data_IF_032238063589
#
_entry.id   IF_032238063589
#
_cell.length_a   1.000
_cell.length_b   1.000
_cell.length_c   1.000
_cell.angle_alpha   90.00
_cell.angle_beta   90.00
_cell.angle_gamma   90.00
#
_symmetry.space_group_name_H-M   'P 1'
#
loop_
_entity.id
_entity.type
_entity.pdbx_description
1 polymer ?
#
# COMPACT_ATOMS: atom_id res chain seq x y z
N UNK A 1 69.14 -34.15 -2.18
CA UNK A 1 67.79 -33.69 -2.18
C UNK A 1 67.52 -32.59 -3.34
N UNK A 2 67.29 -33.42 -4.21
CA UNK A 2 66.17 -32.98 -5.01
C UNK A 2 66.01 -31.54 -5.32
N UNK A 3 65.57 -30.74 -6.97
CA UNK A 3 65.01 -31.61 -7.88
C UNK A 3 65.27 -30.91 -9.37
N UNK A 4 64.90 -31.50 -10.00
CA UNK A 4 64.75 -31.19 -11.82
C UNK A 4 64.28 -29.33 -11.42
N UNK A 5 64.52 -28.90 -12.54
CA UNK A 5 64.68 -28.40 -14.67
C UNK A 5 62.97 -28.85 -14.38
N UNK A 6 62.27 -27.66 -14.78
CA UNK A 6 62.00 -27.11 -15.98
C UNK A 6 60.90 -25.97 -15.95
N UNK A 7 61.45 -24.96 -16.81
CA UNK A 7 60.73 -23.73 -17.28
C UNK A 7 60.30 -23.48 -18.95
N UNK A 8 59.58 -24.39 -19.17
CA UNK A 8 58.81 -24.14 -20.54
C UNK A 8 58.51 -22.65 -20.97
N UNK A 9 58.84 -21.99 -21.84
CA UNK A 9 58.06 -20.75 -22.50
C UNK A 9 56.94 -21.75 -23.69
N UNK A 10 56.11 -21.44 -23.63
CA UNK A 10 54.88 -21.51 -24.50
C UNK A 10 54.57 -19.58 -25.52
N UNK A 11 55.11 -19.60 -26.44
CA UNK A 11 54.65 -18.83 -27.85
C UNK A 11 53.24 -19.73 -27.91
N UNK A 12 52.41 -18.92 -27.49
CA UNK A 12 51.43 -19.17 -29.29
C UNK A 12 50.43 -18.16 -28.53
N UNK A 13 49.89 -17.61 -30.06
CA UNK A 13 48.57 -17.14 -30.45
C UNK A 13 47.60 -16.57 -29.98
N UNK A 14 47.97 -15.21 -30.03
CA UNK A 14 46.52 -14.43 -29.78
C UNK A 14 45.76 -14.45 -31.26
N UNK A 15 44.19 -15.35 -30.45
CA UNK A 15 42.96 -15.47 -31.63
C UNK A 15 42.45 -14.51 -31.48
N UNK A 16 42.74 -13.24 -31.56
CA UNK A 16 41.54 -11.77 -31.70
C UNK A 16 40.46 -11.89 -33.33
N UNK A 17 39.53 -13.01 -33.00
CA UNK A 17 38.29 -12.69 -33.90
C UNK A 17 37.86 -11.84 -34.75
N UNK A 18 38.77 -11.30 -35.76
CA UNK A 18 38.50 -9.88 -36.57
C UNK A 18 36.87 -10.00 -36.98
N UNK A 19 36.37 -9.05 -36.79
CA UNK A 19 35.27 -8.50 -37.49
C UNK A 19 35.22 -7.40 -38.57
N UNK A 20 35.00 -7.83 -39.86
CA UNK A 20 35.36 -6.87 -40.72
C UNK A 20 34.49 -5.70 -40.65
N UNK A 21 35.53 -4.99 -40.83
CA UNK A 21 34.86 -3.20 -41.20
C UNK A 21 34.97 -3.04 -42.07
N UNK A 22 33.31 -3.25 -42.82
CA UNK A 22 33.00 -2.61 -44.23
C UNK A 22 33.41 -1.03 -44.28
N UNK A 23 34.25 -0.39 -45.05
CA UNK A 23 34.29 0.65 -45.92
C UNK A 23 33.30 1.97 -45.57
N UNK A 24 34.28 3.18 -44.84
CA UNK A 24 33.59 4.20 -44.18
C UNK A 24 33.51 5.38 -46.03
N UNK A 25 33.14 5.02 -46.91
CA UNK A 25 32.89 6.13 -48.03
C UNK A 25 31.94 5.67 -49.00
N UNK A 26 30.69 6.88 -48.62
CA UNK A 26 30.04 6.89 -49.90
C UNK A 26 27.86 7.54 -49.03
N UNK A 27 28.18 8.57 -48.68
CA UNK A 27 27.31 9.13 -47.96
C UNK A 27 26.37 9.21 -49.48
N UNK A 28 24.80 8.70 -49.33
CA UNK A 28 23.57 9.04 -49.99
C UNK A 28 23.16 10.30 -50.12
N UNK A 29 22.87 10.65 -51.77
CA UNK A 29 22.05 12.13 -51.63
C UNK A 29 21.01 12.41 -50.77
N UNK A 30 20.97 13.25 -49.82
CA UNK A 30 19.14 13.67 -49.87
C UNK A 30 18.11 13.56 -50.77
N UNK A 31 16.58 12.77 -50.94
CA UNK A 31 15.89 13.36 -51.49
C UNK A 31 15.85 14.56 -51.18
N UNK A 32 15.93 15.72 -51.78
CA UNK A 32 14.40 17.07 -51.98
C UNK A 32 13.02 15.73 -52.11
N UNK A 33 11.97 16.99 -51.55
CA UNK A 33 10.73 16.65 -51.97
C UNK A 33 10.33 16.05 -51.36
N UNK A 34 9.36 15.91 -50.26
CA UNK A 34 7.81 14.73 -49.58
C UNK A 34 7.13 15.49 -50.51
N UNK A 35 6.04 14.47 -50.66
CA UNK A 35 5.20 14.76 -51.47
C UNK A 35 4.02 15.52 -50.93
N UNK A 36 2.77 16.63 -51.33
CA UNK A 36 2.47 17.27 -50.79
C UNK A 36 0.99 16.38 -50.22
N UNK A 37 1.18 16.55 -48.50
CA UNK A 37 0.17 16.13 -48.05
C UNK A 37 -1.52 16.48 -48.70
N UNK A 38 -2.02 15.48 -48.78
CA UNK A 38 -3.74 15.24 -48.90
C UNK A 38 -4.38 16.60 -47.88
N UNK A 39 -5.08 17.32 -48.59
CA UNK A 39 -5.83 18.26 -47.49
C UNK A 39 -7.24 17.31 -46.91
N UNK A 40 -7.35 16.68 -46.10
CA UNK A 40 -8.11 15.64 -45.43
C UNK A 40 -9.07 17.07 -44.64
N UNK A 41 -10.54 17.47 -45.33
CA UNK A 41 -10.95 17.99 -44.81
C UNK A 41 -11.25 17.33 -43.56
N UNK A 42 -10.68 17.63 -42.17
CA UNK A 42 -11.11 17.05 -40.59
C UNK A 42 -12.74 16.99 -40.93
N UNK A 43 -13.64 16.72 -40.27
CA UNK A 43 -14.76 16.14 -40.09
C UNK A 43 -15.11 17.21 -38.71
N UNK A 44 -15.92 18.49 -38.75
CA UNK A 44 -16.12 19.79 -38.03
C UNK A 44 -16.25 18.82 -36.36
N UNK A 45 -15.07 19.18 -35.62
CA UNK A 45 -15.78 18.82 -34.16
C UNK A 45 -16.98 19.59 -33.69
N UNK A 46 -18.13 18.44 -32.94
CA UNK A 46 -19.09 19.15 -31.96
C UNK A 46 -18.59 20.18 -31.02
N UNK A 47 -19.16 21.23 -31.60
CA UNK A 47 -19.00 22.50 -30.34
C UNK A 47 -20.06 21.85 -29.10
N UNK A 48 -19.27 21.18 -28.17
CA UNK A 48 -20.11 20.92 -26.91
C UNK A 48 -19.25 21.01 -25.72
N UNK A 49 -19.41 21.96 -25.60
CA UNK A 49 -18.47 22.89 -24.28
C UNK A 49 -19.17 22.07 -23.11
N UNK A 50 -18.83 21.80 -22.09
CA UNK A 50 -18.95 20.74 -21.12
C UNK A 50 -19.37 22.31 -20.10
N UNK A 51 -20.72 22.01 -19.36
CA UNK A 51 -21.42 23.30 -18.73
C UNK A 51 -20.03 22.86 -17.32
N UNK A 52 -18.94 24.61 -17.67
CA UNK A 52 -18.53 24.54 -16.20
C UNK A 52 -19.29 25.17 -15.45
N UNK A 53 -19.82 24.54 -13.92
CA UNK A 53 -20.34 25.02 -12.93
C UNK A 53 -20.08 26.60 -13.26
N UNK A 54 -20.77 27.68 -13.41
CA UNK A 54 -20.73 28.90 -12.77
C UNK A 54 -20.34 29.12 -11.41
N UNK A 55 -18.73 28.89 -11.58
CA UNK A 55 -18.25 29.30 -9.82
C UNK A 55 -17.95 31.34 -10.66
N UNK A 56 -19.04 31.43 -9.58
CA UNK A 56 -18.85 33.36 -9.06
C UNK A 56 -17.35 33.28 -9.51
N UNK A 57 -17.32 34.76 -10.37
CA UNK A 57 -15.94 35.16 -10.84
C UNK A 57 -15.44 35.22 -8.91
N UNK A 58 -14.13 34.74 -8.40
CA UNK A 58 -13.87 35.09 -6.95
C UNK A 58 -14.32 36.52 -6.93
N UNK A 59 -14.68 36.57 -5.80
CA UNK A 59 -14.45 38.39 -5.02
C UNK A 59 -13.36 38.63 -5.58
N UNK A 60 -12.55 39.81 -5.91
CA UNK A 60 -11.46 40.05 -6.34
C UNK A 60 -10.66 40.87 -4.81
N UNK A 61 -10.65 40.39 -3.75
CA UNK A 61 -9.88 40.18 -2.48
C UNK A 61 -8.51 41.25 -2.69
N UNK A 62 -8.26 41.17 -3.73
CA UNK A 62 -6.93 42.52 -3.98
C UNK A 62 -5.51 41.33 -3.84
N UNK A 63 -5.16 40.58 -3.78
CA UNK A 63 -3.78 39.62 -3.42
C UNK A 63 -4.20 38.73 -4.63
N UNK A 64 -2.28 38.99 -4.73
CA UNK A 64 -1.83 38.23 -5.68
C UNK A 64 -0.80 37.69 -5.37
N UNK A 65 -0.61 36.57 -5.95
CA UNK A 65 0.66 35.39 -5.62
C UNK A 65 1.66 35.57 -6.09
N UNK A 66 3.00 36.32 -5.75
CA UNK A 66 4.30 36.37 -6.83
C UNK A 66 5.32 35.83 -6.37
N UNK A 67 6.54 35.30 -7.29
CA UNK A 67 7.39 34.37 -7.15
C UNK A 67 8.63 35.25 -6.93
N UNK A 68 9.54 34.69 -5.60
CA UNK A 68 10.66 36.24 -5.83
C UNK A 68 11.75 35.16 -6.47
N UNK A 69 12.92 35.86 -6.49
CA UNK A 69 13.95 35.25 -7.35
C UNK A 69 14.75 34.21 -6.96
N UNK A 70 13.93 33.99 -5.31
CA UNK A 70 15.01 32.70 -4.69
C UNK A 70 14.12 31.78 -4.64
N UNK A 71 12.81 31.72 -5.61
CA UNK A 71 11.58 30.91 -5.42
C UNK A 71 11.05 30.39 -4.32
N UNK A 72 10.62 31.24 -3.55
CA UNK A 72 9.54 32.11 -2.60
C UNK A 72 8.87 32.51 -2.59
N UNK A 73 7.39 32.01 -2.51
CA UNK A 73 6.35 32.54 -2.97
C UNK A 73 5.66 33.86 -1.52
N UNK A 74 5.37 35.00 -2.26
CA UNK A 74 5.02 35.89 -1.62
C UNK A 74 3.35 36.55 -1.98
N UNK A 75 2.52 37.51 -1.18
CA UNK A 75 1.46 37.43 -1.52
C UNK A 75 1.37 39.31 -1.36
N UNK A 76 1.01 39.82 -2.71
CA UNK A 76 1.17 41.16 -2.64
C UNK A 76 -0.83 41.88 -3.10
N UNK A 77 -1.11 42.83 -2.07
CA UNK A 77 -2.49 43.08 -2.41
C UNK A 77 -2.39 44.20 -2.86
N UNK A 78 -2.80 44.49 -4.06
CA UNK A 78 -2.93 45.79 -5.22
C UNK A 78 -4.07 47.15 -4.35
N UNK A 79 -4.99 47.22 -3.23
CA UNK A 79 -5.34 48.14 -2.83
C UNK A 79 -4.98 48.02 -2.08
N UNK A 80 -4.29 47.88 -1.02
CA UNK A 80 -3.41 48.30 0.42
C UNK A 80 -1.97 47.80 0.33
N UNK A 81 -0.99 47.89 -1.20
CA UNK A 81 0.30 47.81 -1.61
C UNK A 81 1.43 47.00 -0.39
N UNK A 82 0.61 46.23 0.57
CA UNK A 82 1.18 45.50 1.32
C UNK A 82 1.58 44.16 0.87
N UNK A 83 2.77 43.82 0.84
CA UNK A 83 3.42 42.28 0.83
C UNK A 83 3.39 41.50 2.38
N UNK A 84 3.51 40.12 1.87
CA UNK A 84 3.10 39.24 2.95
C UNK A 84 3.80 38.33 2.64
N UNK A 85 4.11 36.84 3.32
CA UNK A 85 5.11 35.47 3.09
C UNK A 85 4.04 34.84 3.57
N UNK A 86 2.74 35.36 4.38
CA UNK A 86 2.01 34.59 4.78
C UNK A 86 0.76 34.53 3.96
N UNK A 87 0.02 33.15 3.32
CA UNK A 87 -1.01 33.64 2.41
C UNK A 87 -2.50 34.05 3.51
N UNK A 88 -2.86 35.14 2.65
CA UNK A 88 -3.85 35.57 3.88
C UNK A 88 -5.18 35.12 3.59
N UNK A 89 -5.22 34.35 2.97
CA UNK A 89 -6.46 33.24 2.31
C UNK A 89 -7.00 32.28 2.41
N UNK A 90 -5.70 31.77 3.70
CA UNK A 90 -5.66 30.71 4.66
C UNK A 90 -6.31 31.01 6.06
N UNK A 91 -7.59 30.48 6.68
CA UNK A 91 -7.39 30.83 7.94
C UNK A 91 -6.57 30.80 8.98
N UNK A 92 -5.99 31.72 9.20
CA UNK A 92 -5.10 31.50 10.33
C UNK A 92 -6.17 30.84 11.93
N UNK A 93 -5.15 29.29 11.98
CA UNK A 93 -6.03 28.21 12.82
C UNK A 93 -5.24 29.33 14.26
N UNK A 94 -6.65 30.13 14.89
CA UNK A 94 -6.87 30.43 15.94
C UNK A 94 -6.06 30.24 17.13
N UNK A 95 -4.97 30.90 17.52
CA UNK A 95 -4.74 31.16 18.88
C UNK A 95 -5.11 31.56 19.69
N UNK A 96 -6.31 31.62 20.24
CA UNK A 96 -7.52 31.88 20.49
C UNK A 96 -7.36 32.10 22.06
N UNK A 97 -7.03 33.16 22.63
CA UNK A 97 -6.89 33.22 24.00
C UNK A 97 -8.47 32.15 24.83
N UNK A 98 -7.97 31.71 26.07
CA UNK A 98 -9.46 31.00 26.39
C UNK A 98 -10.45 32.10 27.29
N UNK A 99 -11.64 31.94 27.07
CA UNK A 99 -12.98 32.06 27.51
C UNK A 99 -13.96 30.79 27.46
N UNK A 100 -14.39 30.16 28.30
CA UNK A 100 -15.89 29.08 28.00
C UNK A 100 -16.90 29.39 28.88
N UNK A 101 -17.32 30.11 28.05
CA UNK A 101 -19.07 30.25 28.97
C UNK A 101 -19.87 29.57 27.66
N UNK A 102 -20.35 28.61 27.55
CA UNK A 102 -21.09 28.01 26.34
C UNK A 102 -20.32 28.00 25.10
N UNK A 103 -20.77 26.60 25.04
CA UNK A 103 -22.11 25.92 24.44
C UNK A 103 -21.36 24.37 23.74
N UNK A 104 -22.41 23.38 24.39
CA UNK A 104 -23.29 22.70 23.41
C UNK A 104 -22.57 21.86 22.35
N UNK A 105 -22.68 20.69 23.13
CA UNK A 105 -22.61 19.40 22.17
C UNK A 105 -22.65 19.46 20.82
N UNK A 106 -21.65 19.11 19.60
CA UNK A 106 -21.47 18.06 18.94
C UNK A 106 -20.23 17.46 18.73
N UNK A 107 -20.70 16.29 18.82
CA UNK A 107 -19.24 15.43 18.08
C UNK A 107 -18.27 14.96 17.51
N UNK A 108 -17.34 14.78 17.28
CA UNK A 108 -16.69 15.16 16.36
C UNK A 108 -15.74 13.90 17.47
N UNK A 109 -14.72 12.85 16.36
CA UNK A 109 -13.80 11.94 16.97
C UNK A 109 -12.67 12.55 17.01
N UNK A 110 -11.53 12.23 18.38
CA UNK A 110 -9.54 12.24 18.35
C UNK A 110 -9.74 11.68 17.34
N UNK A 111 -8.71 12.53 16.74
CA UNK A 111 -7.39 12.11 16.20
C UNK A 111 -6.10 11.84 17.22
N UNK A 112 -6.18 10.99 17.39
CA UNK A 112 -4.96 10.46 18.40
C UNK A 112 -3.35 10.11 17.47
N UNK A 113 -2.17 10.26 17.81
CA UNK A 113 -1.29 9.51 17.16
C UNK A 113 -1.19 8.15 16.37
N UNK A 114 -0.64 8.20 15.29
CA UNK A 114 -0.99 6.53 14.74
C UNK A 114 0.15 5.44 15.13
N UNK A 115 -0.27 4.78 16.21
CA UNK A 115 0.48 3.96 16.79
C UNK A 115 0.06 3.59 18.41
N UNK A 116 -0.96 4.63 18.62
CA UNK A 116 -1.73 3.97 20.40
C UNK A 116 -3.30 2.82 19.72
N UNK A 117 -3.09 2.04 19.29
CA UNK A 117 -4.43 1.10 19.08
C UNK A 117 -4.68 0.92 21.07
N UNK A 118 -5.35 2.02 21.20
CA UNK A 118 -5.93 2.22 22.61
C UNK A 118 -7.05 1.45 22.03
N UNK A 119 -7.05 0.13 22.14
CA UNK A 119 -8.67 -0.72 22.44
C UNK A 119 -9.52 -0.31 22.98
N UNK A 120 -10.25 -0.16 22.65
CA UNK A 120 -11.49 -0.36 23.99
C UNK A 120 -11.98 -1.58 24.41
N UNK A 121 -10.19 -1.86 25.80
CA UNK A 121 -11.03 -2.80 26.16
C UNK A 121 -11.58 -1.95 27.55
N UNK A 122 -12.98 -2.34 27.67
CA UNK A 122 -13.73 -1.80 28.58
C UNK A 122 -13.57 -2.28 29.96
N UNK A 123 -12.48 -1.76 30.74
CA UNK A 123 -12.15 -1.71 32.03
C UNK A 123 -13.76 -1.85 32.53
N UNK A 124 -13.84 -2.95 32.99
CA UNK A 124 -15.01 -2.93 33.98
C UNK A 124 -15.41 -2.03 34.56
N UNK A 125 -16.11 -0.38 34.04
CA UNK A 125 -16.20 0.81 34.51
C UNK A 125 -17.43 0.19 35.74
N UNK A 126 -17.32 -0.01 37.03
CA UNK A 126 -18.11 -0.48 37.87
C UNK A 126 -18.92 1.00 37.95
N UNK A 127 -20.11 1.20 37.49
CA UNK A 127 -21.77 1.93 36.93
C UNK A 127 -21.13 3.56 38.00
N UNK A 128 -20.25 4.18 37.01
CA UNK A 128 -20.07 5.35 37.51
C UNK A 128 -18.81 6.29 37.25
N UNK A 129 -17.79 5.58 36.28
CA UNK A 129 -16.72 6.16 35.88
C UNK A 129 -15.30 5.98 36.36
N UNK A 130 -16.05 5.33 37.64
CA UNK A 130 -14.80 5.40 39.18
C UNK A 130 -13.51 4.12 38.36
N UNK A 131 -12.20 4.86 38.62
CA UNK A 131 -11.16 4.04 38.21
C UNK A 131 -10.17 3.46 39.80
N UNK A 132 -10.61 2.93 40.55
CA UNK A 132 -9.47 3.02 41.64
C UNK A 132 -7.96 3.02 41.23
N UNK A 133 -7.20 2.58 40.20
CA UNK A 133 -6.22 2.92 39.78
C UNK A 133 -5.73 4.27 39.57
N UNK A 134 -6.75 5.16 38.90
CA UNK A 134 -6.09 6.74 39.13
C UNK A 134 -7.47 7.19 40.79
N UNK A 135 -7.67 6.47 41.51
CA UNK A 135 -8.22 7.72 42.33
C UNK A 135 -7.52 7.16 44.00
N UNK A 136 -6.76 6.80 44.46
CA UNK A 136 -5.61 5.91 45.06
C UNK A 136 -6.92 5.21 45.75
N UNK A 137 -7.41 4.47 46.07
CA UNK A 137 -7.98 3.37 46.40
C UNK A 137 -7.70 1.75 46.12
N UNK A 138 -6.64 1.77 45.25
CA UNK A 138 -6.08 0.85 44.26
C UNK A 138 -5.89 -0.24 45.30
N UNK A 139 -6.75 -1.72 45.35
CA UNK A 139 -6.70 -2.85 46.00
C UNK A 139 -5.67 -4.07 45.28
N UNK A 140 -4.85 -3.96 45.16
CA UNK A 140 -4.22 -5.11 44.60
C UNK A 140 -5.36 -6.61 44.44
N UNK A 141 -5.65 -7.27 45.56
CA UNK A 141 -6.42 -7.70 45.55
C UNK A 141 -7.47 -8.33 44.91
N UNK A 142 -8.51 -7.21 44.52
CA UNK A 142 -9.64 -7.12 44.29
C UNK A 142 -9.85 -7.86 42.49
N UNK A 143 -11.66 -7.87 42.86
CA UNK A 143 -11.74 -8.37 41.51
C UNK A 143 -11.63 -7.66 40.04
N UNK A 144 -11.62 -6.51 39.76
CA UNK A 144 -10.79 -5.33 39.10
C UNK A 144 -9.56 -5.44 38.54
N UNK A 145 -8.78 -5.61 39.69
CA UNK A 145 -7.58 -5.74 39.55
C UNK A 145 -6.76 -6.62 39.26
N UNK A 146 -7.45 -8.14 39.60
CA UNK A 146 -7.17 -9.40 39.10
C UNK A 146 -7.31 -9.65 37.38
N UNK A 147 -8.29 -8.76 36.79
CA UNK A 147 -8.81 -9.08 35.29
C UNK A 147 -7.61 -8.17 34.88
N UNK A 148 -7.17 -6.73 35.13
CA UNK A 148 -6.25 -6.07 34.98
C UNK A 148 -5.17 -7.03 34.37
N UNK A 149 -4.33 -7.89 35.97
CA UNK A 149 -3.39 -8.90 35.43
C UNK A 149 -3.52 -9.82 34.80
N UNK A 150 -4.46 -10.46 34.46
CA UNK A 150 -4.59 -11.62 33.66
C UNK A 150 -4.82 -10.62 31.81
N UNK A 151 -4.72 -10.13 31.87
CA UNK A 151 -4.86 -9.11 30.25
C UNK A 151 -3.52 -8.98 30.36
N UNK A 152 -2.46 -8.06 30.72
CA UNK A 152 -1.43 -7.70 31.29
C UNK A 152 -0.07 -8.71 30.65
N UNK A 153 -0.28 -10.04 31.44
CA UNK A 153 0.70 -11.52 31.08
C UNK A 153 -0.25 -12.23 29.88
N UNK A 154 -1.67 -11.66 29.15
CA UNK A 154 -1.81 -12.47 28.10
C UNK A 154 -1.71 -11.42 26.56
N UNK A 155 -0.91 -10.25 26.96
CA UNK A 155 -0.92 -9.47 25.75
C UNK A 155 1.04 -9.02 26.23
N UNK A 156 1.71 -9.56 26.59
CA UNK A 156 3.14 -9.56 26.79
C UNK A 156 4.10 -9.78 25.35
N UNK A 157 3.81 -9.20 24.74
CA UNK A 157 4.58 -9.07 23.66
C UNK A 157 6.10 -8.07 24.17
N UNK A 158 6.98 -8.79 23.58
CA UNK A 158 8.66 -7.79 24.20
C UNK A 158 8.29 -6.61 24.07
N UNK A 159 8.61 -5.71 25.02
CA UNK A 159 8.84 -4.36 24.66
C UNK A 159 9.30 -3.66 23.35
N UNK A 160 8.83 -3.02 22.90
CA UNK A 160 9.25 -2.41 21.69
C UNK A 160 10.28 -1.78 21.92
N UNK A 161 11.57 -1.76 21.33
CA UNK A 161 12.71 -1.14 21.41
C UNK A 161 12.65 0.17 21.18
N UNK A 162 13.16 1.02 22.31
CA UNK A 162 12.96 2.80 22.34
C UNK A 162 13.30 3.41 21.27
N UNK A 163 14.58 2.83 20.35
CA UNK A 163 15.39 3.22 19.41
C UNK A 163 14.67 3.02 18.06
N UNK A 164 13.46 1.85 18.17
CA UNK A 164 12.72 1.84 17.42
C UNK A 164 11.64 2.39 16.84
N UNK A 165 11.18 3.25 17.96
CA UNK A 165 10.00 4.40 18.23
C UNK A 165 10.20 5.31 17.55
N UNK A 166 11.65 5.75 17.85
CA UNK A 166 11.79 7.45 17.12
C UNK A 166 12.76 7.29 15.88
N UNK A 167 12.92 6.03 15.61
CA UNK A 167 13.55 5.79 14.27
C UNK A 167 12.77 5.99 12.86
N UNK A 168 12.83 6.72 12.33
CA UNK A 168 12.07 6.95 10.68
C UNK A 168 13.24 6.13 9.68
N UNK A 169 12.92 4.88 9.69
CA UNK A 169 14.05 4.50 8.11
C UNK A 169 12.74 4.69 7.21
N UNK A 170 13.33 4.94 5.50
CA UNK A 170 13.27 4.98 4.94
C UNK A 170 13.87 5.07 3.08
N UNK A 171 13.66 4.98 1.88
CA UNK A 171 14.63 5.40 1.15
C UNK A 171 14.57 6.58 0.61
N UNK A 172 15.64 6.87 -0.51
CA UNK A 172 15.71 8.10 -1.04
C UNK A 172 15.71 8.04 -2.60
N UNK A 173 14.85 8.42 -3.07
CA UNK A 173 14.89 7.81 -4.89
C UNK A 173 15.74 9.13 -5.20
N UNK A 174 16.85 8.93 -5.74
CA UNK A 174 17.55 9.67 -6.78
C UNK A 174 16.95 10.22 -7.81
N UNK A 175 16.16 9.70 -8.63
CA UNK A 175 15.79 10.38 -9.90
C UNK A 175 14.60 11.60 -9.31
N UNK A 176 13.81 11.10 -8.36
CA UNK A 176 13.04 11.97 -8.03
C UNK A 176 12.96 12.95 -7.14
N UNK A 177 14.16 12.88 -6.04
CA UNK A 177 14.32 13.72 -4.79
C UNK A 177 13.28 13.60 -3.93
N UNK A 178 12.44 12.38 -3.19
CA UNK A 178 11.30 12.63 -2.96
C UNK A 178 11.79 10.77 -1.71
N UNK A 179 11.83 11.46 -0.78
CA UNK A 179 11.59 10.75 0.34
C UNK A 179 10.72 9.20 0.40
N UNK A 180 10.89 8.16 0.72
CA UNK A 180 9.60 7.10 0.43
C UNK A 180 9.99 5.99 1.55
N UNK A 181 8.40 5.85 2.08
CA UNK A 181 8.26 5.22 3.48
C UNK A 181 9.26 3.57 3.04
N UNK A 182 9.57 3.01 4.21
CA UNK A 182 10.48 1.69 3.83
C UNK A 182 9.70 0.63 3.27
N UNK A 183 8.39 0.56 3.23
CA UNK A 183 7.27 -0.04 2.48
C UNK A 183 7.98 -0.49 1.30
N UNK A 184 8.53 1.19 0.25
CA UNK A 184 8.88 1.91 -1.14
C UNK A 184 10.07 1.26 -1.57
N UNK A 185 10.77 0.20 -0.69
CA UNK A 185 12.17 0.02 -0.92
C UNK A 185 12.44 -0.51 -2.52
N UNK A 186 13.99 -0.88 -2.70
CA UNK A 186 14.37 -1.01 -4.15
C UNK A 186 13.55 -2.66 -3.86
N UNK A 187 13.25 -3.07 -3.33
CA UNK A 187 12.83 -4.88 -3.25
C UNK A 187 11.28 -4.92 -3.81
N UNK A 188 10.62 -3.28 -4.21
CA UNK A 188 9.30 -3.44 -4.55
C UNK A 188 9.62 -3.01 -6.01
N UNK A 189 10.83 -2.44 -6.43
CA UNK A 189 11.73 -2.04 -8.41
C UNK A 189 12.44 -3.01 -8.51
N UNK A 190 12.29 -4.32 -8.50
CA UNK A 190 12.90 -5.49 -9.10
C UNK A 190 12.03 -5.80 -9.92
N UNK A 191 12.49 -6.61 -11.56
CA UNK A 191 11.80 -7.20 -12.37
C UNK A 191 10.57 -7.79 -11.85
N UNK A 192 10.80 -8.66 -11.37
CA UNK A 192 9.78 -9.31 -10.39
C UNK A 192 8.02 -8.91 -9.98
N UNK A 193 8.45 -7.71 -8.73
CA UNK A 193 7.46 -6.75 -8.53
C UNK A 193 6.70 -6.03 -9.73
N UNK A 194 7.91 -5.80 -10.89
CA UNK A 194 6.78 -5.19 -12.01
C UNK A 194 6.00 -5.70 -12.80
N UNK A 195 6.62 -7.05 -12.95
CA UNK A 195 5.53 -7.88 -13.54
C UNK A 195 4.92 -8.63 -12.81
N UNK A 196 4.56 -8.42 -12.18
CA UNK A 196 3.12 -8.38 -11.09
C UNK A 196 2.19 -7.71 -11.23
N UNK A 197 2.77 -6.48 -10.82
CA UNK A 197 1.93 -5.13 -11.06
C UNK A 197 1.57 -4.79 -12.26
N UNK A 198 2.14 -5.52 -13.23
CA UNK A 198 1.52 -5.26 -14.90
C UNK A 198 0.59 -6.48 -14.92
N UNK A 199 1.09 -7.98 -14.63
CA UNK A 199 -0.24 -8.68 -14.22
C UNK A 199 -1.42 -8.91 -13.65
N UNK A 200 -1.41 -8.12 -12.61
CA UNK A 200 -2.71 -8.26 -11.50
C UNK A 200 -3.51 -6.91 -12.28
N UNK A 201 -3.00 -6.13 -13.63
CA UNK A 201 -3.86 -5.09 -14.02
C UNK A 201 -5.04 -6.32 -14.73
N UNK A 202 -4.59 -7.51 -15.37
CA UNK A 202 -4.90 -8.54 -16.16
C UNK A 202 -5.80 -9.08 -15.98
N UNK A 203 -5.09 -10.30 -14.70
CA UNK A 203 -5.71 -11.02 -14.35
C UNK A 203 -5.36 -11.13 -12.38
N UNK A 204 -5.98 -11.64 -12.30
CA UNK A 204 -5.90 -11.69 -10.14
C UNK A 204 -5.07 -13.12 -10.16
N UNK A 205 -3.73 -13.50 -10.28
CA UNK A 205 -2.25 -13.32 -10.00
C UNK A 205 -2.82 -14.30 -8.86
N UNK A 206 -2.87 -13.02 -7.54
CA UNK A 206 -3.30 -13.90 -6.06
C UNK A 206 -4.26 -14.76 -6.31
N UNK A 207 -5.76 -14.55 -6.70
CA UNK A 207 -6.29 -15.31 -6.69
C UNK A 207 -6.06 -16.59 -7.73
N UNK A 208 -5.71 -16.67 -8.61
CA UNK A 208 -5.18 -17.76 -9.12
C UNK A 208 -3.90 -18.61 -8.79
N UNK A 209 -2.92 -18.25 -8.24
CA UNK A 209 -1.89 -18.29 -7.17
C UNK A 209 -2.63 -19.40 -5.90
N UNK A 210 -3.91 -18.96 -5.13
CA UNK A 210 -4.48 -19.27 -4.09
C UNK A 210 -5.55 -19.81 -4.40
N UNK A 211 -5.93 -20.41 -5.73
CA UNK A 211 -7.24 -20.98 -6.34
C UNK A 211 -7.41 -22.30 -5.98
N UNK A 212 -6.23 -22.99 -5.75
CA UNK A 212 -5.63 -24.23 -5.24
C UNK A 212 -5.59 -25.07 -4.03
N UNK A 213 -6.01 -23.91 -2.58
CA UNK A 213 -5.42 -23.84 -1.45
C UNK A 213 -4.27 -24.39 -1.65
N UNK A 214 -3.01 -24.30 -2.08
CA UNK A 214 -1.87 -24.76 -2.69
C UNK A 214 -1.84 -26.35 -2.60
N UNK A 215 -2.96 -26.93 -3.08
CA UNK A 215 -3.43 -28.48 -3.43
C UNK A 215 -2.29 -28.25 -5.24
N UNK A 216 -1.82 -29.52 -5.47
CA UNK A 216 -0.82 -29.57 -6.37
C UNK A 216 -2.13 -30.51 -7.21
N UNK A 217 -2.18 -29.82 -8.53
CA UNK A 217 -2.71 -30.70 -9.67
C UNK A 217 -2.94 -32.00 -9.30
N UNK A 218 -2.12 -32.94 -8.70
CA UNK A 218 -2.23 -34.46 -8.64
C UNK A 218 -3.19 -34.50 -7.47
N UNK A 219 -2.84 -33.82 -6.66
CA UNK A 219 -3.91 -34.05 -5.69
C UNK A 219 -5.49 -33.52 -5.39
N UNK A 220 -5.84 -32.73 -6.40
CA UNK A 220 -6.92 -32.48 -6.80
C UNK A 220 -7.47 -33.32 -7.97
N UNK A 221 -6.58 -33.78 -8.61
CA UNK A 221 -7.03 -35.65 -9.65
C UNK A 221 -6.81 -36.68 -8.57
N UNK A 222 -6.10 -36.51 -7.73
CA UNK A 222 -6.77 -37.96 -6.89
C UNK A 222 -8.06 -37.90 -6.37
N UNK A 223 -8.55 -38.89 -6.74
CA UNK A 223 -10.20 -39.00 -6.18
C UNK A 223 -10.44 -38.74 -4.27
N UNK A 224 -11.04 -37.80 -4.15
CA UNK A 224 -11.28 -37.69 -2.61
C UNK A 224 -11.08 -39.25 -1.88
N UNK A 225 -10.49 -39.91 -1.41
CA UNK A 225 -10.26 -41.24 0.13
C UNK A 225 -11.26 -40.86 0.81
N UNK A 226 -11.94 -41.71 1.03
CA UNK A 226 -13.04 -41.90 1.74
C UNK A 226 -12.83 -42.51 2.80
N UNK A 227 -12.64 -41.84 4.11
CA UNK A 227 -12.47 -41.61 5.46
C UNK A 227 -13.17 -43.16 5.83
N UNK A 228 -12.65 -43.65 6.79
CA UNK A 228 -12.97 -44.91 7.04
C UNK A 228 -14.83 -44.79 7.79
N UNK A 229 -14.85 -43.91 8.52
CA UNK A 229 -16.11 -43.31 8.89
C UNK A 229 -17.52 -42.87 7.67
N UNK A 230 -16.80 -42.57 6.54
CA UNK A 230 -17.30 -42.66 5.55
C UNK A 230 -18.16 -43.60 5.10
N UNK A 231 -17.06 -44.78 4.78
CA UNK A 231 -17.04 -45.91 4.29
C UNK A 231 -18.04 -46.43 5.44
N UNK A 232 -17.99 -46.84 6.43
CA UNK A 232 -19.61 -47.01 7.42
C UNK A 232 -20.46 -46.75 6.94
N UNK A 233 -20.64 -45.33 7.20
CA UNK A 233 -21.70 -44.68 6.85
C UNK A 233 -22.51 -44.93 5.42
N UNK A 234 -21.80 -45.38 4.37
CA UNK A 234 -22.42 -45.26 3.24
C UNK A 234 -23.08 -47.38 2.82
N UNK A 235 -22.43 -48.09 4.04
CA UNK A 235 -22.13 -49.04 4.20
C UNK A 235 -23.81 -49.30 5.19
N UNK A 236 -23.83 -48.65 6.16
CA UNK A 236 -25.31 -48.46 6.95
C UNK A 236 -26.22 -47.74 5.93
N UNK A 237 -26.13 -46.51 5.21
CA UNK A 237 -26.68 -46.40 4.43
C UNK A 237 -27.66 -47.25 3.11
N UNK A 238 -26.85 -48.16 2.49
CA UNK A 238 -26.99 -49.38 2.21
C UNK A 238 -27.49 -50.55 2.24
N UNK A 239 -27.11 -50.79 4.00
CA UNK A 239 -27.69 -51.78 4.79
C UNK A 239 -29.32 -51.01 5.00
N UNK A 240 -29.96 -50.01 5.61
CA UNK A 240 -30.85 -49.34 5.81
C UNK A 240 -31.68 -49.18 4.24
N UNK A 241 -30.98 -49.18 3.30
CA UNK A 241 -32.19 -48.92 2.34
C UNK A 241 -32.53 -50.67 1.73
N UNK A 242 -31.96 -51.32 2.44
CA UNK A 242 -31.96 -52.91 1.59
C UNK A 242 -33.25 -53.04 2.97
N UNK A 243 -33.32 -52.78 4.00
CA UNK A 243 -33.58 -53.55 5.19
C UNK A 243 -34.95 -52.35 4.74
N UNK A 244 -35.20 -51.29 4.92
CA UNK A 244 -36.12 -50.45 4.64
C UNK A 244 -37.24 -50.78 3.30
N UNK A 245 -36.37 -51.66 2.15
CA UNK A 245 -36.96 -52.47 1.20
C UNK A 245 -37.69 -53.45 1.32
N UNK A 246 -36.80 -54.29 2.23
CA UNK A 246 -37.31 -55.26 3.45
C UNK A 246 -38.30 -55.11 3.75
N UNK A 247 -38.63 -54.15 4.89
CA UNK A 247 -40.01 -53.46 5.23
C UNK A 247 -41.10 -52.97 4.41
N UNK A 248 -40.47 -52.43 3.32
CA UNK A 248 -41.67 -51.94 2.36
C UNK A 248 -42.48 -53.29 1.90
N UNK A 249 -42.13 -54.54 1.70
CA UNK A 249 -42.70 -55.73 1.53
C UNK A 249 -43.36 -56.63 2.60
N UNK A 250 -42.76 -56.25 3.78
CA UNK A 250 -43.63 -56.89 4.66
C UNK A 250 -44.78 -56.14 5.35
N UNK A 251 -45.13 -54.82 4.87
CA UNK A 251 -45.91 -53.58 5.15
C UNK A 251 -47.30 -53.49 3.83
N UNK A 252 -47.09 -54.09 3.15
CA UNK A 252 -47.77 -54.37 2.19
C UNK A 252 -48.22 -55.44 2.08
#
# INVERSE_FOLDING_TARGET
MAEHQDTPAPINGQETKQRPQDDSATSPPLPDEAPPLPNEDAPPLPDEAPPLPEEAAPVDDGWDAIMDANGIWYFYNKYTNVTTYENPRVPQASSAAADPAAYQSASTASSGPPGSESSPVRRTVVAGGYNPAIHGDYDPNADYAQEAHSDDEKLAAPPPNPEAIYAAVGSFNRFTGKWQAGDKGPEQHNDENKSKRQMNAFFDVDAAANSHDGRSLKAERQQKKLSKQEVKAFKEKRRAKKEEKRRAWLMD
#
